data_IF_502779793489
#
_entry.id   IF_502779793489
#
_cell.length_a   1.000
_cell.length_b   1.000
_cell.length_c   1.000
_cell.angle_alpha   90.00
_cell.angle_beta   90.00
_cell.angle_gamma   90.00
#
_symmetry.space_group_name_H-M   'P 1'
#
loop_
_entity.id
_entity.type
_entity.pdbx_description
1 polymer ?
#
# COMPACT_ATOMS: atom_id res chain seq x y z
N UNK A 1 -25.11 54.20 6.43
CA UNK A 1 -23.77 54.42 7.90
C UNK A 1 -23.91 52.73 7.42
N UNK A 2 -22.84 51.98 7.54
CA UNK A 2 -21.31 52.72 8.04
C UNK A 2 -20.60 52.37 6.88
N UNK A 3 -19.52 53.14 6.67
CA UNK A 3 -18.52 52.77 5.83
C UNK A 3 -17.63 51.86 6.71
N UNK A 4 -17.46 51.20 5.04
CA UNK A 4 -15.96 49.97 5.63
C UNK A 4 -15.01 50.44 5.44
N UNK A 5 -14.20 50.97 6.36
CA UNK A 5 -12.69 51.26 6.38
C UNK A 5 -11.94 50.10 5.79
N UNK A 6 -10.98 50.47 4.18
CA UNK A 6 -10.31 49.53 4.23
C UNK A 6 -8.95 50.09 4.62
N UNK A 7 -8.40 48.85 5.55
CA UNK A 7 -7.16 48.74 6.25
C UNK A 7 -5.92 48.84 5.23
N UNK A 8 -5.10 49.51 4.80
CA UNK A 8 -4.23 49.43 3.97
C UNK A 8 -3.17 48.58 4.83
N UNK A 9 -2.21 47.63 3.93
CA UNK A 9 -1.28 46.43 4.73
C UNK A 9 -0.09 47.61 4.26
N UNK A 10 0.70 48.45 6.23
CA UNK A 10 1.76 48.78 6.64
C UNK A 10 2.85 48.15 6.38
N UNK A 11 2.86 48.31 4.67
CA UNK A 11 4.77 47.49 4.75
C UNK A 11 5.42 48.35 4.90
N UNK A 12 6.12 47.95 5.92
CA UNK A 12 7.37 48.90 6.92
C UNK A 12 9.04 48.25 5.96
N UNK A 13 8.95 49.05 5.08
CA UNK A 13 9.82 49.14 4.18
C UNK A 13 11.17 50.15 5.28
N UNK A 14 11.78 49.29 6.18
CA UNK A 14 12.82 49.69 7.15
C UNK A 14 14.07 50.10 5.63
N UNK A 15 14.24 51.23 4.71
CA UNK A 15 15.05 51.63 4.26
C UNK A 15 16.54 52.14 4.77
N UNK A 16 17.47 51.01 5.62
CA UNK A 16 18.98 51.55 6.11
C UNK A 16 19.50 52.42 5.05
N UNK A 17 19.37 53.85 4.89
CA UNK A 17 20.30 54.59 3.71
C UNK A 17 21.46 54.71 4.36
N UNK A 18 22.18 54.40 4.58
CA UNK A 18 23.81 55.01 4.90
C UNK A 18 24.54 55.52 3.87
N UNK A 19 24.48 56.90 4.59
CA UNK A 19 25.63 57.76 3.67
C UNK A 19 26.17 59.29 4.37
N UNK A 20 27.18 59.49 4.36
CA UNK A 20 28.32 59.09 3.90
C UNK A 20 29.78 59.09 5.03
N UNK A 21 31.03 58.83 4.25
CA UNK A 21 31.48 58.79 3.49
C UNK A 21 32.47 57.19 3.15
N UNK A 22 32.52 56.58 1.82
CA UNK A 22 32.77 55.35 1.92
C UNK A 22 33.06 53.72 2.82
N UNK A 23 31.42 53.45 2.94
CA UNK A 23 31.12 52.18 3.23
C UNK A 23 32.33 51.40 1.95
N UNK A 24 33.07 50.33 2.33
CA UNK A 24 34.12 50.05 1.43
C UNK A 24 32.87 48.99 0.14
N UNK A 25 33.11 49.04 -1.06
CA UNK A 25 32.50 48.40 -2.01
C UNK A 25 32.19 47.19 -1.75
N UNK A 26 33.13 45.79 -1.15
CA UNK A 26 32.86 44.79 -0.41
C UNK A 26 31.69 44.95 0.39
N UNK A 27 31.69 45.66 1.44
CA UNK A 27 30.23 45.46 2.74
C UNK A 27 29.13 46.43 1.65
N UNK A 28 29.19 46.59 1.09
CA UNK A 28 27.63 47.20 0.29
C UNK A 28 26.99 45.98 -0.37
N UNK A 29 28.36 45.38 -1.76
CA UNK A 29 28.08 44.33 -2.24
C UNK A 29 27.53 43.00 -1.16
N UNK A 30 28.23 42.67 -0.01
CA UNK A 30 27.87 42.08 0.92
C UNK A 30 26.35 41.92 1.62
N UNK A 31 26.03 43.31 1.58
CA UNK A 31 24.37 43.58 2.18
C UNK A 31 23.53 43.29 1.55
N UNK A 32 23.75 43.86 0.31
CA UNK A 32 23.11 43.53 -1.01
C UNK A 32 22.69 41.85 -1.27
N UNK A 33 23.50 41.48 -1.27
CA UNK A 33 23.59 39.90 -1.14
C UNK A 33 22.62 39.27 0.05
N UNK A 34 22.67 39.81 1.27
CA UNK A 34 22.09 39.34 2.21
C UNK A 34 20.50 39.76 1.73
N UNK A 35 20.55 41.05 1.27
CA UNK A 35 18.77 41.35 1.64
C UNK A 35 18.53 41.05 0.61
N UNK A 36 19.23 40.46 -1.01
CA UNK A 36 18.96 39.15 -2.05
C UNK A 36 18.24 38.00 -1.77
N UNK A 37 19.01 37.20 -0.24
CA UNK A 37 18.80 36.14 -0.12
C UNK A 37 17.59 36.28 0.84
N UNK A 38 17.41 37.05 1.93
CA UNK A 38 16.02 37.60 2.53
C UNK A 38 15.30 37.19 1.51
N UNK A 39 15.17 38.58 0.63
CA UNK A 39 13.80 38.46 -0.29
C UNK A 39 13.78 37.33 -0.74
N UNK A 40 14.45 36.40 -1.07
CA UNK A 40 13.98 35.41 -2.31
C UNK A 40 13.37 33.87 -1.32
N UNK A 41 13.26 34.25 0.24
CA UNK A 41 12.60 33.09 0.66
C UNK A 41 11.39 34.12 1.86
N UNK A 42 10.93 35.68 1.41
CA UNK A 42 9.93 36.16 1.86
C UNK A 42 9.19 35.47 1.12
N UNK A 43 8.23 34.43 1.56
CA UNK A 43 7.52 34.19 0.28
C UNK A 43 6.23 34.68 0.65
N UNK A 44 5.59 35.33 -0.38
CA UNK A 44 4.76 36.44 -0.65
C UNK A 44 3.52 34.93 -1.13
N UNK A 45 2.55 34.29 0.39
CA UNK A 45 1.68 33.38 0.00
C UNK A 45 0.23 34.24 -0.17
N UNK A 46 -0.62 34.32 -1.32
CA UNK A 46 -1.56 34.80 -1.12
C UNK A 46 -2.32 33.85 0.00
N UNK A 47 -3.05 34.62 0.80
CA UNK A 47 -3.91 33.35 2.01
C UNK A 47 -4.82 32.96 0.85
N UNK A 48 -4.78 31.83 0.63
CA UNK A 48 -5.43 30.69 0.12
C UNK A 48 -5.77 29.50 1.07
N UNK A 49 -7.21 29.14 1.21
CA UNK A 49 -8.09 28.12 2.07
C UNK A 49 -6.85 26.66 1.92
N UNK A 50 -5.78 26.98 2.33
CA UNK A 50 -5.18 25.84 3.16
C UNK A 50 -6.05 24.77 4.31
N UNK A 51 -5.76 23.46 3.74
CA UNK A 51 -5.97 22.71 5.02
C UNK A 51 -4.81 22.59 6.16
N UNK A 52 -6.04 22.12 7.34
CA UNK A 52 -4.58 22.31 8.62
C UNK A 52 -3.50 21.10 8.29
N UNK A 53 -3.91 19.85 7.54
CA UNK A 53 -2.53 18.89 6.92
C UNK A 53 -1.61 19.59 6.41
N UNK A 54 -2.65 20.93 5.26
CA UNK A 54 -1.15 21.05 4.20
C UNK A 54 -0.63 22.12 4.73
N UNK A 55 -1.29 23.10 5.90
CA UNK A 55 -0.34 23.98 6.28
C UNK A 55 0.64 23.14 7.34
N UNK A 56 0.65 22.20 8.03
CA UNK A 56 1.81 21.40 8.80
C UNK A 56 2.46 21.02 7.55
N UNK A 57 1.86 20.12 6.56
CA UNK A 57 3.10 20.00 5.78
C UNK A 57 4.10 20.99 5.14
N UNK A 58 3.85 21.83 4.48
CA UNK A 58 4.27 23.10 3.93
C UNK A 58 5.29 24.00 5.83
N UNK A 59 4.82 24.05 6.12
CA UNK A 59 5.87 24.10 7.71
C UNK A 59 6.87 22.98 7.91
N UNK A 60 6.49 21.90 7.88
CA UNK A 60 7.73 20.77 7.82
C UNK A 60 8.79 20.81 7.06
N UNK A 61 7.84 21.30 5.87
CA UNK A 61 9.25 21.34 4.48
C UNK A 61 9.75 22.41 4.61
N UNK A 62 9.23 23.80 4.67
CA UNK A 62 10.09 25.48 4.25
C UNK A 62 10.87 25.37 5.74
N UNK A 63 10.38 24.99 6.91
CA UNK A 63 11.40 25.05 7.86
C UNK A 63 13.28 24.64 8.07
N UNK A 64 13.21 23.38 7.61
CA UNK A 64 15.09 23.48 7.37
C UNK A 64 15.42 23.92 5.79
N UNK A 65 14.74 24.82 5.28
CA UNK A 65 15.47 25.87 4.80
C UNK A 65 15.58 27.45 4.80
N UNK A 66 14.57 27.60 5.91
CA UNK A 66 14.38 28.62 6.72
C UNK A 66 15.70 28.68 7.69
N UNK A 67 16.28 27.47 8.64
CA UNK A 67 17.10 27.17 9.28
C UNK A 67 18.58 27.42 8.75
N UNK A 68 18.67 27.11 7.50
CA UNK A 68 19.93 26.94 6.57
C UNK A 68 20.21 27.99 6.55
N UNK A 69 19.10 29.14 6.31
CA UNK A 69 19.31 30.71 5.17
C UNK A 69 19.93 31.40 6.66
N UNK A 70 19.30 30.96 7.86
CA UNK A 70 19.45 31.53 9.00
C UNK A 70 20.74 31.29 9.88
N UNK A 71 21.14 30.23 9.31
CA UNK A 71 22.60 29.75 9.89
C UNK A 71 23.42 30.32 8.77
N UNK A 72 23.16 30.44 7.10
CA UNK A 72 24.31 31.03 6.31
C UNK A 72 24.62 32.52 6.73
N UNK A 73 23.40 33.36 7.07
CA UNK A 73 22.76 34.85 7.92
C UNK A 73 24.13 35.22 8.44
N UNK A 74 23.91 34.27 9.64
CA UNK A 74 24.72 34.50 10.89
C UNK A 74 26.21 34.20 10.75
N UNK A 75 26.86 32.99 9.96
CA UNK A 75 28.21 32.95 9.55
C UNK A 75 28.56 34.44 8.39
N UNK A 76 27.88 34.92 7.72
CA UNK A 76 28.13 36.18 6.76
C UNK A 76 28.25 37.00 7.78
N UNK A 77 27.08 37.16 8.79
CA UNK A 77 26.99 38.44 9.64
C UNK A 77 28.45 38.70 10.52
N UNK A 78 28.82 37.07 11.33
CA UNK A 78 30.05 37.46 11.94
C UNK A 78 31.31 37.04 10.84
N UNK A 79 31.58 36.75 9.97
CA UNK A 79 32.61 36.92 8.80
C UNK A 79 32.81 38.51 8.49
N UNK A 80 31.68 38.93 8.38
CA UNK A 80 31.47 40.64 8.15
C UNK A 80 31.93 41.64 9.46
N UNK A 81 31.62 41.25 10.83
CA UNK A 81 31.71 41.90 11.68
C UNK A 81 32.90 41.79 11.99
N UNK A 82 33.81 40.30 11.73
CA UNK A 82 35.49 40.50 11.68
C UNK A 82 36.50 41.07 11.12
N UNK A 83 35.70 41.06 9.87
CA UNK A 83 36.35 41.91 8.29
C UNK A 83 36.64 43.31 9.18
N UNK A 84 35.14 43.80 9.41
CA UNK A 84 34.69 45.21 9.35
C UNK A 84 35.81 45.78 10.69
N UNK A 85 36.19 44.75 11.90
CA UNK A 85 36.70 45.12 12.98
C UNK A 85 38.42 44.78 12.44
N UNK A 86 38.59 44.28 11.51
CA UNK A 86 40.01 44.06 11.23
C UNK A 86 40.12 45.56 10.26
N UNK A 87 39.70 45.92 9.83
CA UNK A 87 39.54 47.52 8.59
C UNK A 87 39.28 48.59 9.57
N UNK A 88 38.77 48.23 10.75
CA UNK A 88 39.50 49.64 11.65
C UNK A 88 40.67 49.39 12.37
N UNK A 89 41.13 48.43 12.69
CA UNK A 89 42.20 47.95 13.55
C UNK A 89 43.50 48.50 12.37
N UNK A 90 43.08 47.99 10.67
CA UNK A 90 44.11 48.66 10.04
C UNK A 90 44.53 49.80 9.74
N UNK A 91 43.44 50.49 9.83
CA UNK A 91 43.17 52.08 10.14
C UNK A 91 43.63 53.09 10.75
N UNK A 92 44.16 52.66 12.41
CA UNK A 92 44.60 53.08 12.94
C UNK A 92 45.80 52.72 12.99
N UNK A 93 46.82 51.67 12.59
CA UNK A 93 48.04 51.32 12.36
C UNK A 93 48.88 52.08 11.32
N UNK A 94 47.72 53.32 10.64
CA UNK A 94 48.35 53.62 9.53
C UNK A 94 49.21 55.26 9.89
N UNK A 95 49.66 55.42 10.55
CA UNK A 95 50.85 56.73 10.15
C UNK A 95 52.17 56.28 9.90
N UNK A 96 52.65 56.28 8.20
CA UNK A 96 54.12 56.04 7.56
C UNK A 96 54.13 54.80 8.18
N UNK A 97 54.47 53.62 6.71
CA UNK A 97 55.29 53.51 5.97
C UNK A 97 54.98 52.52 4.90
N UNK A 98 55.06 53.05 3.83
CA UNK A 98 54.99 51.98 2.30
C UNK A 98 56.87 51.14 2.67
N UNK A 99 56.60 49.72 2.84
CA UNK A 99 57.54 49.10 2.23
C UNK A 99 56.92 47.71 2.45
N UNK A 100 56.69 47.15 1.39
CA UNK A 100 56.94 45.61 1.24
C UNK A 100 57.26 44.44 2.34
N UNK A 101 56.18 43.80 1.92
CA UNK A 101 56.78 42.48 1.44
C UNK A 101 55.34 41.16 2.10
N UNK A 102 55.39 40.61 0.76
CA UNK A 102 54.45 39.18 0.28
C UNK A 102 55.22 38.15 1.97
N UNK A 103 54.42 37.52 2.14
CA UNK A 103 54.28 36.44 2.47
C UNK A 103 53.01 36.06 3.46
N UNK A 104 52.45 34.80 3.06
CA UNK A 104 51.12 34.42 3.90
C UNK A 104 51.59 33.48 4.81
N UNK A 105 51.32 33.20 6.39
CA UNK A 105 50.42 32.06 6.12
C UNK A 105 50.27 32.14 8.35
N UNK A 106 48.73 31.75 8.05
CA UNK A 106 48.31 31.07 9.55
C UNK A 106 49.19 31.32 10.75
N UNK A 107 48.38 31.87 11.60
CA UNK A 107 47.87 31.04 12.78
C UNK A 107 48.43 30.56 13.86
N UNK A 108 48.35 31.30 15.27
CA UNK A 108 48.07 30.84 17.04
C UNK A 108 49.40 31.50 17.51
N UNK A 109 49.05 32.43 18.27
CA UNK A 109 49.49 32.69 19.48
C UNK A 109 50.79 33.89 20.06
N UNK A 110 50.85 35.19 19.74
CA UNK A 110 51.40 35.97 20.50
C UNK A 110 51.17 37.58 20.88
N UNK A 111 50.68 37.24 22.10
CA UNK A 111 50.15 38.52 23.13
C UNK A 111 50.78 38.22 24.13
N UNK A 112 51.41 39.00 24.67
CA UNK A 112 51.91 39.13 25.98
C UNK A 112 53.38 39.68 25.41
N UNK A 113 53.25 41.24 24.65
CA UNK A 113 54.67 42.10 24.98
C UNK A 113 53.89 43.48 25.85
N UNK A 114 54.16 43.37 26.77
CA UNK A 114 54.01 43.78 27.74
C UNK A 114 55.10 45.79 27.42
N UNK A 115 54.70 46.47 26.54
CA UNK A 115 55.23 47.36 26.14
C UNK A 115 54.77 48.99 27.46
N UNK A 116 55.83 48.04 28.01
CA UNK A 116 56.55 49.08 29.14
C UNK A 116 57.41 50.25 28.28
N UNK A 117 56.56 51.50 27.69
CA UNK A 117 56.55 51.93 26.89
C UNK A 117 57.18 53.52 27.90
N UNK A 118 58.57 53.57 28.54
CA UNK A 118 59.42 54.11 29.06
C UNK A 118 59.47 55.68 28.60
N UNK A 119 58.61 56.79 29.18
CA UNK A 119 59.02 57.79 28.64
C UNK A 119 59.94 58.23 29.07
N UNK A 120 61.20 58.49 27.63
CA UNK A 120 62.18 59.34 27.89
C UNK A 120 61.85 60.45 27.94
N UNK A 121 61.36 61.52 29.28
CA UNK A 121 61.00 63.04 29.57
C UNK A 121 63.06 63.12 30.16
N UNK A 122 63.60 63.89 29.28
CA UNK A 122 65.25 64.65 29.54
C UNK A 122 64.37 65.85 29.57
N UNK A 123 64.57 66.15 31.21
CA UNK A 123 64.20 67.71 31.55
C UNK A 123 65.83 68.34 32.20
N UNK A 124 65.58 69.16 31.61
CA UNK A 124 66.66 70.10 31.62
C UNK A 124 66.93 70.45 33.34
N UNK A 125 67.81 71.19 33.94
CA UNK A 125 67.96 71.61 35.49
C UNK A 125 67.32 72.92 35.25
N UNK A 126 66.14 73.15 35.94
CA UNK A 126 66.26 75.04 35.67
C UNK A 126 65.96 75.08 37.60
N UNK A 127 66.78 75.72 38.08
CA UNK A 127 67.05 76.17 39.56
C UNK A 127 65.97 76.54 39.57
N UNK A 128 65.61 76.24 41.41
CA UNK A 128 65.34 77.17 42.24
C UNK A 128 64.37 78.20 42.24
N UNK A 129 63.41 78.35 42.72
CA UNK A 129 62.43 78.83 44.30
C UNK A 129 61.35 78.46 44.81
N UNK A 130 61.13 78.74 46.14
CA UNK A 130 60.26 78.79 47.17
C UNK A 130 60.46 76.87 47.98
N UNK A 131 60.86 77.00 48.81
CA UNK A 131 60.59 75.92 49.53
C UNK A 131 59.76 76.06 50.99
N UNK A 132 58.54 76.10 50.43
CA UNK A 132 57.37 76.27 51.26
C UNK A 132 56.16 75.36 51.07
N UNK A 133 55.57 75.36 49.75
CA UNK A 133 54.86 74.94 49.27
C UNK A 133 55.23 73.11 48.16
N UNK A 134 56.57 72.68 48.31
CA UNK A 134 56.97 71.73 47.32
C UNK A 134 56.44 70.35 48.49
N UNK A 135 56.24 70.39 49.54
CA UNK A 135 56.28 69.54 50.20
C UNK A 135 54.76 69.01 50.44
N UNK A 136 53.84 69.82 50.24
CA UNK A 136 52.89 69.94 50.25
C UNK A 136 52.05 69.55 48.57
N UNK A 137 52.75 69.64 48.09
CA UNK A 137 52.25 69.18 46.66
C UNK A 137 52.94 67.88 46.51
N UNK A 138 53.61 67.43 46.94
CA UNK A 138 53.98 65.87 47.18
C UNK A 138 53.26 64.96 47.62
N UNK A 139 52.79 65.62 49.15
CA UNK A 139 51.54 65.11 50.30
C UNK A 139 50.09 64.56 49.31
N UNK A 140 50.58 65.95 48.87
CA UNK A 140 48.88 65.73 47.83
C UNK A 140 48.95 64.32 46.95
N UNK A 141 50.51 64.50 45.86
CA UNK A 141 50.31 63.71 45.53
C UNK A 141 50.28 61.94 45.73
N UNK A 142 51.29 62.00 46.78
CA UNK A 142 51.18 60.89 47.56
C UNK A 142 49.70 60.30 48.12
N UNK A 143 48.72 61.25 48.91
CA UNK A 143 47.33 60.88 49.04
C UNK A 143 46.72 60.86 48.00
N UNK A 144 46.33 61.40 46.72
CA UNK A 144 46.05 60.91 45.46
C UNK A 144 46.27 59.39 44.90
N UNK A 145 47.38 59.15 45.06
CA UNK A 145 48.68 58.11 44.57
C UNK A 145 47.26 56.84 45.51
N UNK A 146 47.25 56.93 46.86
CA UNK A 146 46.72 56.54 47.70
C UNK A 146 45.40 56.17 47.30
N UNK A 147 44.75 56.89 47.44
CA UNK A 147 43.11 56.84 47.63
C UNK A 147 43.08 56.28 46.03
N UNK A 148 43.75 56.24 44.36
CA UNK A 148 43.89 55.83 43.32
C UNK A 148 44.18 54.20 43.43
N UNK A 149 44.90 54.10 44.56
CA UNK A 149 45.20 52.32 44.60
C UNK A 149 44.33 51.98 45.40
N UNK A 150 43.56 52.48 46.05
CA UNK A 150 42.82 51.93 47.04
C UNK A 150 41.27 51.95 45.96
N UNK A 151 40.81 53.04 44.80
CA UNK A 151 39.76 52.75 44.18
C UNK A 151 40.29 51.46 43.08
N UNK A 152 41.60 51.20 42.76
CA UNK A 152 41.86 50.28 41.65
C UNK A 152 41.47 49.11 42.76
N UNK A 153 42.05 48.55 43.89
CA UNK A 153 42.05 47.73 45.10
C UNK A 153 40.78 46.98 44.96
N UNK A 154 39.83 47.92 45.53
CA UNK A 154 38.23 47.71 45.36
C UNK A 154 37.52 47.38 43.65
N UNK A 155 38.22 47.69 42.70
CA UNK A 155 37.42 46.80 41.85
C UNK A 155 38.03 46.09 41.35
N UNK A 156 39.71 45.86 41.29
CA UNK A 156 39.69 44.30 41.18
C UNK A 156 39.05 43.50 42.02
N UNK A 157 39.21 43.82 43.72
CA UNK A 157 38.15 43.00 44.16
C UNK A 157 36.46 42.56 43.63
N UNK A 158 35.93 43.88 43.47
CA UNK A 158 34.76 43.57 42.41
C UNK A 158 34.45 42.41 41.17
N UNK A 159 35.69 42.70 40.47
CA UNK A 159 36.16 41.91 39.08
C UNK A 159 36.13 40.21 39.92
N UNK A 160 36.69 40.60 40.77
CA UNK A 160 37.09 38.95 41.57
C UNK A 160 35.83 38.29 41.92
N UNK A 161 34.82 38.97 42.54
CA UNK A 161 33.97 38.69 42.74
C UNK A 161 32.55 38.36 42.17
N UNK A 162 32.96 39.22 40.98
CA UNK A 162 31.43 39.25 39.90
C UNK A 162 32.06 37.70 38.87
N UNK A 163 33.51 37.40 38.43
CA UNK A 163 34.17 36.47 38.07
C UNK A 163 34.25 34.91 39.00
N UNK A 164 33.88 35.64 40.27
CA UNK A 164 33.63 34.06 41.21
C UNK A 164 31.65 33.36 41.22
N UNK A 165 31.24 34.67 40.84
CA UNK A 165 29.74 34.40 40.80
C UNK A 165 29.23 33.35 39.34
N UNK A 166 30.47 34.35 38.26
CA UNK A 166 29.97 33.31 37.37
C UNK A 166 30.56 32.18 36.97
N UNK A 167 31.76 31.65 37.59
CA UNK A 167 31.86 30.62 37.64
C UNK A 167 31.35 29.44 38.84
N UNK A 168 30.44 29.87 40.07
CA UNK A 168 29.47 29.17 40.12
C UNK A 168 27.83 29.22 39.56
N UNK A 169 27.57 30.06 38.58
CA UNK A 169 26.56 30.12 37.76
C UNK A 169 26.77 28.79 36.77
N UNK A 170 28.00 28.89 36.07
CA UNK A 170 28.35 27.89 35.15
C UNK A 170 28.38 26.38 35.46
N UNK A 171 28.88 26.61 36.92
CA UNK A 171 29.44 24.95 37.41
C UNK A 171 27.53 24.73 37.86
N UNK A 172 26.56 25.49 38.18
CA UNK A 172 25.00 25.01 38.78
C UNK A 172 24.28 24.57 37.40
N UNK A 173 24.61 25.27 36.20
CA UNK A 173 24.39 24.83 34.41
C UNK A 173 24.95 23.59 34.36
N UNK A 174 26.02 23.42 34.46
CA UNK A 174 26.67 22.02 34.19
C UNK A 174 26.24 20.70 35.11
N UNK A 175 25.74 21.27 36.64
CA UNK A 175 25.19 20.36 37.21
C UNK A 175 23.49 19.87 36.79
N UNK A 176 22.88 20.81 36.13
CA UNK A 176 21.53 20.81 35.94
C UNK A 176 21.54 19.97 33.97
N UNK A 177 22.50 20.51 33.44
CA UNK A 177 22.71 19.85 32.41
C UNK A 177 23.13 18.05 32.19
N UNK A 178 23.89 18.12 33.20
CA UNK A 178 24.20 16.47 33.56
C UNK A 178 22.89 16.04 34.27
N UNK A 179 22.39 16.69 34.75
CA UNK A 179 21.11 15.52 35.44
C UNK A 179 19.89 15.35 34.70
N UNK A 180 19.57 16.08 33.72
CA UNK A 180 18.88 16.36 32.60
C UNK A 180 19.79 15.23 31.55
N UNK A 181 20.92 14.77 31.32
CA UNK A 181 21.35 13.67 30.85
C UNK A 181 20.95 12.50 31.24
N UNK A 182 21.11 12.36 32.29
CA UNK A 182 21.22 11.10 33.25
C UNK A 182 19.46 10.50 33.27
N UNK A 183 18.53 12.11 33.05
CA UNK A 183 17.23 11.25 32.95
C UNK A 183 16.82 10.78 31.82
N UNK A 184 17.55 11.38 30.67
CA UNK A 184 17.06 11.39 28.90
C UNK A 184 17.90 9.86 29.09
N UNK A 185 19.10 9.58 29.69
CA UNK A 185 19.65 8.11 29.91
C UNK A 185 18.97 6.88 30.34
N UNK A 186 18.27 7.37 31.51
CA UNK A 186 17.16 6.83 31.80
C UNK A 186 16.07 6.24 31.07
N UNK A 187 15.17 7.62 30.58
CA UNK A 187 14.23 7.54 29.51
C UNK A 187 14.08 6.36 28.44
N UNK A 188 15.28 6.94 27.49
CA UNK A 188 15.91 5.79 26.43
C UNK A 188 16.21 4.53 26.74
N UNK A 189 16.50 4.12 27.65
CA UNK A 189 16.75 2.60 28.18
C UNK A 189 15.27 2.39 28.75
N UNK A 190 14.04 2.85 29.16
CA UNK A 190 12.92 2.46 29.04
C UNK A 190 12.49 2.26 28.41
N UNK A 191 12.45 3.56 27.30
CA UNK A 191 11.80 3.00 25.59
C UNK A 191 12.43 1.94 24.65
N UNK A 192 14.11 2.01 24.60
CA UNK A 192 14.67 0.90 24.47
C UNK A 192 13.64 -0.83 24.94
N UNK A 193 13.23 -0.83 26.21
CA UNK A 193 12.60 -1.86 26.45
C UNK A 193 11.92 -2.16 26.02
N UNK A 194 10.81 -1.20 25.88
CA UNK A 194 9.22 -1.18 25.27
C UNK A 194 9.28 -1.33 23.98
N UNK A 195 10.52 -1.03 23.29
CA UNK A 195 10.26 -1.10 21.78
C UNK A 195 10.66 -2.52 21.29
N UNK A 196 12.10 -3.31 22.54
CA UNK A 196 12.07 -4.37 22.23
C UNK A 196 10.88 -5.52 22.48
N UNK A 197 10.33 -5.11 23.80
CA UNK A 197 9.22 -5.71 23.95
C UNK A 197 7.83 -5.99 23.56
N UNK A 198 7.83 -4.65 22.28
CA UNK A 198 6.71 -4.70 21.16
C UNK A 198 7.01 -5.76 19.80
N UNK A 199 8.36 -5.52 19.38
CA UNK A 199 8.81 -6.40 18.62
C UNK A 199 8.71 -7.71 18.92
N UNK A 200 9.09 -8.39 19.65
CA UNK A 200 9.01 -9.46 21.10
C UNK A 200 7.18 -9.91 20.07
N UNK A 201 6.41 -9.39 20.96
CA UNK A 201 4.96 -9.28 20.77
C UNK A 201 4.49 -9.71 19.35
N UNK A 202 5.40 -8.41 18.87
CA UNK A 202 4.66 -8.53 17.22
C UNK A 202 5.29 -9.73 16.41
N UNK A 203 6.39 -10.10 16.88
CA UNK A 203 6.87 -11.69 16.29
C UNK A 203 5.98 -12.44 16.30
N UNK A 204 5.80 -12.88 17.57
CA UNK A 204 4.63 -14.04 18.16
C UNK A 204 3.39 -13.89 17.56
N UNK A 205 2.45 -12.81 17.07
CA UNK A 205 1.75 -12.65 16.13
C UNK A 205 1.68 -12.79 15.16
N UNK A 206 2.75 -12.53 14.79
CA UNK A 206 3.17 -12.67 12.86
C UNK A 206 3.34 -14.59 12.73
N UNK A 207 3.78 -15.02 13.90
CA UNK A 207 3.83 -16.67 13.76
C UNK A 207 2.83 -17.33 14.00
N UNK A 208 1.74 -16.42 14.76
CA UNK A 208 0.32 -17.23 15.51
C UNK A 208 -0.67 -16.38 13.92
N UNK A 209 -0.79 -15.58 13.02
CA UNK A 209 -1.15 -15.66 11.85
C UNK A 209 -0.65 -16.01 10.95
N UNK A 210 0.46 -16.83 11.02
CA UNK A 210 1.10 -17.76 10.01
C UNK A 210 0.54 -19.01 10.21
N UNK A 211 0.48 -19.46 11.15
CA UNK A 211 0.29 -20.83 11.43
C UNK A 211 -1.54 -21.24 11.26
N UNK A 212 -2.24 -20.12 11.47
CA UNK A 212 -3.68 -19.91 11.33
C UNK A 212 -3.83 -19.88 9.85
N UNK A 213 -3.02 -19.11 9.20
CA UNK A 213 -3.01 -19.11 7.79
C UNK A 213 -3.49 -20.65 6.76
N UNK A 214 -1.74 -20.91 7.43
CA UNK A 214 -1.83 -22.44 6.91
C UNK A 214 -2.90 -23.29 7.20
N UNK A 215 -3.63 -23.38 8.25
CA UNK A 215 -4.03 -24.11 8.74
C UNK A 215 -5.92 -23.88 8.15
N UNK A 216 -5.99 -22.47 7.48
CA UNK A 216 -7.22 -22.15 6.90
C UNK A 216 -6.57 -22.58 5.55
N UNK A 217 -5.79 -22.55 4.64
CA UNK A 217 -5.36 -23.10 3.41
C UNK A 217 -5.59 -24.40 3.55
N UNK A 218 -4.68 -25.41 4.32
CA UNK A 218 -4.85 -27.09 4.53
C UNK A 218 -6.75 -27.19 4.45
N UNK A 219 -7.40 -26.33 5.22
CA UNK A 219 -9.06 -26.67 5.22
C UNK A 219 -9.68 -26.59 4.00
N UNK A 220 -9.38 -25.24 3.21
CA UNK A 220 -9.89 -25.10 2.34
C UNK A 220 -9.20 -26.23 0.85
N UNK A 221 -8.41 -26.44 0.59
CA UNK A 221 -7.92 -27.76 0.22
C UNK A 221 -8.91 -28.79 0.34
N UNK A 222 -8.99 -29.23 1.47
CA UNK A 222 -9.40 -30.54 1.84
C UNK A 222 -11.27 -30.17 0.90
N UNK A 223 -11.72 -28.77 1.65
CA UNK A 223 -13.23 -28.84 1.39
C UNK A 223 -13.12 -28.88 -0.42
N UNK A 224 -12.25 -28.37 -1.14
CA UNK A 224 -12.42 -28.89 -2.71
C UNK A 224 -12.14 -30.03 -2.74
N UNK A 225 -11.06 -31.08 -2.44
CA UNK A 225 -11.06 -31.99 -2.66
C UNK A 225 -12.75 -32.99 -2.11
N UNK A 226 -13.33 -32.74 -1.09
CA UNK A 226 -14.21 -33.45 -0.88
C UNK A 226 -15.65 -33.08 -1.76
N UNK A 227 -15.60 -31.89 -1.90
CA UNK A 227 -16.54 -31.61 -3.63
C UNK A 227 -16.09 -32.49 -4.89
N UNK A 228 -14.86 -32.04 -4.66
CA UNK A 228 -14.86 -33.31 -6.25
C UNK A 228 -15.18 -34.75 -5.87
N UNK A 229 -14.49 -35.35 -4.29
CA UNK A 229 -14.64 -36.68 -4.38
C UNK A 229 -16.45 -37.08 -4.44
N UNK A 230 -17.50 -36.12 -3.94
CA UNK A 230 -18.41 -35.81 -3.89
C UNK A 230 -19.34 -36.44 -5.21
N UNK A 231 -18.75 -35.11 -6.22
CA UNK A 231 -18.71 -35.01 -7.55
C UNK A 231 -18.19 -36.38 -8.45
N UNK A 232 -17.68 -36.98 -8.20
CA UNK A 232 -17.23 -38.52 -8.62
C UNK A 232 -18.07 -39.19 -8.03
N UNK A 233 -18.09 -39.71 -7.63
CA UNK A 233 -19.09 -40.63 -6.37
C UNK A 233 -20.67 -40.45 -7.46
N UNK A 234 -21.19 -39.29 -7.16
CA UNK A 234 -22.44 -38.84 -8.02
C UNK A 234 -22.24 -39.27 -9.16
N UNK A 235 -21.44 -39.01 -10.10
CA UNK A 235 -21.07 -39.72 -11.47
C UNK A 235 -20.85 -40.98 -12.01
N UNK A 236 -20.27 -41.73 -10.87
CA UNK A 236 -20.21 -43.03 -11.09
C UNK A 236 -21.48 -43.95 -10.94
N UNK A 237 -22.31 -43.11 -9.45
CA UNK A 237 -23.64 -43.98 -9.72
C UNK A 237 -24.08 -43.85 -10.85
N UNK A 238 -24.30 -42.85 -11.35
CA UNK A 238 -25.37 -42.67 -12.41
C UNK A 238 -24.48 -43.34 -13.64
N UNK A 239 -23.07 -43.32 -14.24
CA UNK A 239 -22.65 -44.03 -15.02
C UNK A 239 -22.91 -45.50 -14.50
N UNK A 240 -22.86 -46.34 -13.20
CA UNK A 240 -23.55 -48.22 -13.21
C UNK A 240 -25.00 -48.11 -13.73
N UNK A 241 -25.93 -47.28 -13.45
CA UNK A 241 -27.13 -47.18 -13.60
C UNK A 241 -27.31 -46.99 -15.38
N UNK A 242 -26.69 -46.07 -15.76
CA UNK A 242 -27.19 -45.96 -17.29
C UNK A 242 -26.33 -47.30 -18.35
N UNK A 243 -25.61 -47.66 -17.19
CA UNK A 243 -24.73 -49.12 -18.20
C UNK A 243 -25.57 -50.06 -17.67
N UNK A 244 -26.34 -50.49 -16.94
CA UNK A 244 -27.53 -51.41 -16.19
C UNK A 244 -28.74 -51.39 -17.43
N UNK A 245 -28.87 -49.62 -17.46
CA UNK A 245 -30.10 -49.81 -18.57
C UNK A 245 -29.41 -50.52 -19.41
N UNK A 246 -28.27 -49.97 -20.37
CA UNK A 246 -27.95 -50.13 -21.73
C UNK A 246 -28.02 -52.03 -21.82
N UNK A 247 -26.88 -52.63 -20.73
CA UNK A 247 -27.07 -53.91 -20.85
C UNK A 247 -28.78 -54.62 -20.72
N UNK A 248 -29.64 -53.97 -19.83
CA UNK A 248 -31.03 -54.41 -20.52
C UNK A 248 -31.78 -53.98 -21.59
N UNK A 249 -31.10 -53.16 -22.21
CA UNK A 249 -31.54 -52.83 -23.52
C UNK A 249 -31.00 -53.81 -24.50
N UNK A 250 -29.33 -54.36 -24.12
CA UNK A 250 -29.26 -55.22 -25.32
C UNK A 250 -29.98 -56.41 -25.49
N UNK A 251 -30.23 -57.05 -23.86
CA UNK A 251 -30.61 -58.39 -23.85
C UNK A 251 -32.45 -58.36 -24.48
N UNK A 252 -32.86 -57.69 -24.01
CA UNK A 252 -34.11 -57.40 -24.67
C UNK A 252 -33.89 -57.05 -26.60
N UNK A 253 -33.24 -56.33 -26.85
CA UNK A 253 -32.87 -56.39 -28.37
C UNK A 253 -32.48 -57.86 -29.12
N UNK A 254 -31.24 -58.91 -28.13
CA UNK A 254 -31.27 -59.80 -28.48
C UNK A 254 -32.47 -61.04 -28.72
N UNK A 255 -33.47 -60.80 -27.78
CA UNK A 255 -34.80 -61.49 -27.32
C UNK A 255 -35.44 -61.30 -28.36
N UNK A 256 -35.65 -60.20 -29.12
CA UNK A 256 -36.17 -59.60 -30.38
C UNK A 256 -36.12 -60.20 -31.68
N UNK A 257 -34.42 -59.81 -31.98
CA UNK A 257 -33.82 -60.41 -33.08
C UNK A 257 -34.10 -61.94 -32.67
N UNK A 258 -33.86 -63.12 -32.11
CA UNK A 258 -33.80 -64.36 -31.95
C UNK A 258 -35.69 -64.60 -32.06
N UNK A 259 -36.86 -64.04 -31.70
CA UNK A 259 -37.98 -64.20 -31.49
C UNK A 259 -38.74 -63.75 -33.71
N UNK A 260 -37.89 -63.08 -34.14
CA UNK A 260 -37.96 -62.89 -35.43
C UNK A 260 -37.38 -63.54 -36.24
N UNK A 261 -36.15 -64.02 -35.71
CA UNK A 261 -35.59 -65.46 -36.40
C UNK A 261 -36.43 -66.93 -36.30
N UNK A 262 -37.11 -67.08 -34.95
CA UNK A 262 -37.59 -67.85 -35.47
C UNK A 262 -39.25 -67.76 -35.93
N UNK A 263 -39.57 -66.79 -35.69
CA UNK A 263 -40.87 -66.69 -37.12
C UNK A 263 -40.52 -66.73 -38.44
N UNK A 264 -39.44 -66.19 -38.39
CA UNK A 264 -38.69 -66.54 -40.05
C UNK A 264 -38.89 -68.28 -40.04
N UNK A 265 -38.19 -68.53 -39.52
CA UNK A 265 -37.80 -69.96 -39.59
C UNK A 265 -39.34 -70.76 -39.59
N UNK A 266 -39.78 -70.62 -38.73
CA UNK A 266 -41.53 -71.49 -39.01
C UNK A 266 -42.32 -70.92 -40.07
N UNK A 267 -42.11 -69.82 -40.39
CA UNK A 267 -42.86 -69.27 -41.66
C UNK A 267 -42.49 -70.08 -42.84
N UNK A 268 -40.88 -70.31 -42.75
CA UNK A 268 -40.21 -71.23 -44.28
C UNK A 268 -40.72 -72.25 -44.14
N UNK A 269 -40.79 -73.04 -42.78
CA UNK A 269 -40.98 -74.45 -42.70
C UNK A 269 -42.37 -74.67 -42.79
N UNK A 270 -43.34 -73.74 -42.68
CA UNK A 270 -44.81 -73.83 -43.49
C UNK A 270 -44.65 -73.72 -44.94
N UNK A 271 -44.11 -73.06 -45.54
CA UNK A 271 -43.79 -72.69 -46.52
C UNK A 271 -43.28 -74.22 -47.81
N UNK A 272 -42.40 -74.33 -47.13
CA UNK A 272 -42.00 -75.52 -47.00
C UNK A 272 -43.26 -76.98 -47.50
N UNK A 273 -44.02 -77.27 -46.30
CA UNK A 273 -44.51 -78.16 -45.63
C UNK A 273 -46.12 -77.77 -46.71
N UNK A 274 -46.50 -76.71 -46.97
CA UNK A 274 -47.17 -76.05 -48.64
C UNK A 274 -47.30 -76.81 -49.27
N UNK A 275 -45.74 -76.64 -49.91
CA UNK A 275 -45.03 -77.12 -51.27
C UNK A 275 -45.03 -78.87 -51.70
N UNK A 276 -44.41 -79.38 -50.05
CA UNK A 276 -44.45 -81.18 -50.11
C UNK A 276 -46.25 -81.29 -50.21
N UNK A 277 -46.92 -80.87 -49.50
CA UNK A 277 -48.42 -81.09 -49.76
C UNK A 277 -48.88 -80.46 -51.40
N UNK A 278 -48.18 -79.89 -51.72
CA UNK A 278 -48.66 -79.55 -53.17
C UNK A 278 -48.43 -80.18 -54.08
N UNK A 279 -47.05 -81.13 -53.73
CA UNK A 279 -46.48 -82.02 -54.71
C UNK A 279 -47.30 -83.14 -54.46
N UNK A 280 -47.43 -83.59 -53.46
CA UNK A 280 -48.02 -84.95 -52.98
C UNK A 280 -49.96 -84.83 -53.50
N UNK A 281 -50.24 -83.73 -53.16
CA UNK A 281 -51.62 -83.54 -53.82
C UNK A 281 -51.85 -83.67 -55.11
N UNK A 282 -50.78 -82.95 -56.26
CA UNK A 282 -50.44 -83.59 -57.44
C UNK A 282 -50.23 -84.97 -57.88
N UNK A 283 -49.67 -85.38 -57.16
CA UNK A 283 -49.30 -87.05 -57.38
C UNK A 283 -50.62 -87.95 -57.31
N UNK A 284 -50.99 -87.60 -56.07
CA UNK A 284 -52.69 -88.40 -55.77
C UNK A 284 -53.50 -87.80 -56.75
N UNK A 285 -53.65 -86.58 -57.58
CA UNK A 285 -54.37 -86.28 -58.73
C UNK A 285 -54.03 -86.81 -59.55
N UNK A 286 -52.45 -86.60 -59.93
CA UNK A 286 -52.17 -87.74 -61.13
C UNK A 286 -52.38 -89.21 -61.56
N UNK A 287 -51.91 -90.22 -59.57
CA UNK A 287 -52.77 -91.56 -59.74
C UNK A 287 -54.31 -91.57 -59.91
N UNK A 288 -55.16 -90.87 -59.27
CA UNK A 288 -56.56 -90.43 -59.63
C UNK A 288 -56.82 -90.21 -60.88
N UNK A 289 -56.56 -89.71 -61.64
CA UNK A 289 -56.70 -89.27 -62.90
C UNK A 289 -56.22 -91.03 -63.81
N UNK A 290 -55.06 -91.27 -63.54
CA UNK A 290 -54.06 -92.48 -63.91
C UNK A 290 -55.32 -93.72 -63.68
N UNK A 291 -55.66 -94.28 -62.39
CA UNK A 291 -57.02 -94.86 -61.92
C UNK A 291 -58.00 -95.07 -62.86
N UNK A 292 -58.49 -93.85 -63.37
CA UNK A 292 -59.96 -93.12 -64.00
C UNK A 292 -59.31 -93.25 -65.24
N UNK A 293 -58.55 -93.21 -65.91
CA UNK A 293 -58.07 -94.33 -67.12
C UNK A 293 -57.88 -95.36 -67.69
N UNK A 294 -57.68 -96.50 -66.17
CA UNK A 294 -57.91 -97.82 -66.28
C UNK A 294 -59.27 -98.02 -65.73
N UNK A 295 -59.84 -97.63 -65.13
CA UNK A 295 -60.95 -97.49 -65.11
C UNK A 295 -62.03 -97.14 -66.51
N UNK A 296 -61.96 -98.22 -67.74
CA UNK A 296 -63.25 -97.79 -68.54
C UNK A 296 -64.39 -96.91 -68.00
N UNK A 297 -64.55 -95.35 -68.61
CA UNK A 297 -65.69 -94.44 -68.40
C UNK A 297 -67.15 -95.32 -67.65
N UNK A 298 -67.07 -95.62 -66.59
CA UNK A 298 -68.37 -96.03 -65.61
C UNK A 298 -68.35 -94.66 -64.69
N UNK A 299 -69.75 -94.09 -65.23
CA UNK A 299 -69.92 -92.86 -64.98
C UNK A 299 -70.66 -92.74 -63.37
N UNK A 300 -70.06 -91.52 -62.67
CA UNK A 300 -70.52 -90.81 -61.19
C UNK A 300 -70.32 -89.54 -61.13
N UNK A 301 -71.05 -89.00 -61.57
CA UNK A 301 -71.21 -87.34 -61.23
C UNK A 301 -72.50 -87.15 -60.53
N UNK A 302 -73.05 -87.75 -59.44
CA UNK A 302 -74.03 -87.75 -58.56
C UNK A 302 -73.46 -87.08 -57.36
N UNK A 303 -72.45 -87.35 -56.65
CA UNK A 303 -71.85 -87.09 -55.35
C UNK A 303 -71.72 -85.52 -55.09
N UNK A 304 -70.57 -84.74 -56.48
CA UNK A 304 -70.26 -83.71 -56.51
C UNK A 304 -71.55 -82.56 -55.88
N UNK A 305 -72.97 -82.93 -56.69
CA UNK A 305 -73.84 -82.01 -56.51
C UNK A 305 -74.54 -81.99 -55.12
N UNK A 306 -74.11 -83.10 -54.47
CA UNK A 306 -75.08 -82.84 -53.31
C UNK A 306 -74.03 -81.91 -51.88
N UNK A 307 -72.52 -82.06 -52.23
CA UNK A 307 -71.69 -81.10 -51.70
C UNK A 307 -71.36 -79.89 -51.88
N UNK A 308 -72.23 -79.75 -52.54
CA UNK A 308 -71.90 -77.87 -52.98
C UNK A 308 -73.41 -76.97 -52.60
N UNK A 309 -74.84 -77.81 -52.37
CA UNK A 309 -75.33 -77.74 -51.72
C UNK A 309 -75.29 -77.70 -49.73
N UNK A 310 -74.07 -77.76 -49.04
CA UNK A 310 -73.70 -78.04 -47.55
C UNK A 310 -72.71 -76.79 -47.42
N UNK A 311 -72.66 -75.54 -48.48
CA UNK A 311 -71.33 -75.07 -48.48
C UNK A 311 -72.72 -73.43 -47.96
N UNK A 312 -74.01 -73.21 -48.26
CA UNK A 312 -74.80 -72.52 -48.14
C UNK A 312 -75.53 -72.33 -46.82
N UNK A 313 -74.79 -73.20 -45.79
CA UNK A 313 -74.64 -73.19 -44.12
C UNK A 313 -74.03 -72.36 -43.24
N UNK A 314 -73.64 -70.98 -43.37
CA UNK A 314 -73.25 -70.26 -42.18
C UNK A 314 -74.32 -69.87 -40.89
N UNK A 315 -74.07 -69.98 -39.85
CA UNK A 315 -74.78 -69.45 -38.73
C UNK A 315 -73.96 -68.00 -38.55
N UNK A 316 -74.93 -67.14 -37.55
CA UNK A 316 -74.20 -65.69 -37.15
C UNK A 316 -73.67 -65.63 -35.72
N UNK A 317 -72.89 -65.20 -36.13
CA UNK A 317 -72.39 -64.28 -34.78
C UNK A 317 -71.20 -64.94 -33.65
N UNK A 318 -70.60 -63.83 -32.38
CA UNK A 318 -71.05 -62.96 -31.79
C UNK A 318 -70.64 -61.17 -32.39
N UNK A 319 -70.87 -60.08 -31.56
CA UNK A 319 -70.72 -58.99 -31.88
C UNK A 319 -69.42 -58.71 -30.38
N UNK A 320 -68.30 -58.69 -30.64
CA UNK A 320 -67.89 -58.12 -29.49
C UNK A 320 -66.93 -56.73 -30.13
N UNK A 321 -67.70 -55.41 -29.48
CA UNK A 321 -67.33 -54.18 -29.20
C UNK A 321 -65.64 -54.26 -29.02
N UNK A 322 -64.19 -53.85 -30.11
CA UNK A 322 -63.46 -53.75 -29.38
C UNK A 322 -63.45 -52.21 -30.16
N UNK A 323 -63.60 -51.20 -29.25
CA UNK A 323 -63.72 -49.61 -29.32
C UNK A 323 -61.93 -49.51 -29.41
N UNK A 324 -61.23 -49.18 -30.92
CA UNK A 324 -60.30 -48.67 -31.33
C UNK A 324 -60.32 -47.28 -30.46
N UNK A 325 -59.65 -46.89 -29.22
CA UNK A 325 -59.68 -45.48 -28.89
C UNK A 325 -58.08 -45.02 -29.34
N UNK A 326 -58.77 -43.98 -30.50
CA UNK A 326 -57.82 -43.45 -30.69
C UNK A 326 -57.40 -42.37 -29.57
N UNK A 327 -56.60 -42.03 -28.44
CA UNK A 327 -55.92 -40.61 -27.90
C UNK A 327 -55.04 -40.01 -28.54
N UNK A 328 -55.50 -39.03 -29.35
CA UNK A 328 -54.82 -38.49 -29.98
C UNK A 328 -55.58 -36.52 -29.75
N UNK A 329 -55.71 -35.90 -28.29
CA UNK A 329 -55.71 -34.90 -27.91
C UNK A 329 -54.78 -34.14 -27.09
N UNK A 330 -53.92 -33.57 -28.15
CA UNK A 330 -53.19 -32.54 -27.01
C UNK A 330 -53.76 -31.16 -26.47
N UNK A 331 -53.67 -31.07 -25.29
CA UNK A 331 -54.24 -30.14 -24.76
C UNK A 331 -52.88 -28.90 -23.78
N UNK A 332 -52.65 -27.99 -24.75
CA UNK A 332 -52.31 -26.66 -24.67
C UNK A 332 -53.12 -26.20 -22.81
N UNK A 333 -52.00 -25.79 -22.04
CA UNK A 333 -52.31 -24.91 -21.08
C UNK A 333 -51.40 -24.50 -20.73
N UNK A 334 -50.50 -23.64 -21.23
CA UNK A 334 -50.55 -22.03 -20.23
C UNK A 334 -50.84 -21.97 -19.14
N UNK A 335 -48.95 -21.69 -18.30
CA UNK A 335 -48.65 -20.75 -17.83
C UNK A 335 -49.36 -20.42 -16.22
N UNK A 336 -48.31 -21.04 -15.62
CA UNK A 336 -48.81 -20.25 -13.85
C UNK A 336 -47.47 -20.97 -13.44
N UNK A 337 -46.91 -19.71 -13.10
CA UNK A 337 -45.84 -19.76 -12.02
C UNK A 337 -45.95 -19.37 -10.78
N UNK A 338 -45.56 -20.03 -9.95
CA UNK A 338 -45.16 -19.77 -8.32
C UNK A 338 -43.94 -20.86 -7.75
N UNK A 339 -43.23 -19.54 -7.60
CA UNK A 339 -42.08 -20.17 -6.13
C UNK A 339 -42.26 -20.46 -4.90
N UNK A 340 -42.31 -21.65 -4.71
CA UNK A 340 -41.86 -21.58 -2.96
C UNK A 340 -41.40 -23.46 -2.47
N UNK A 341 -39.71 -23.40 -2.27
CA UNK A 341 -40.02 -24.08 -1.00
C UNK A 341 -40.58 -25.85 -0.89
N UNK A 342 -39.85 -26.52 -0.82
CA UNK A 342 -40.23 -27.33 0.76
C UNK A 342 -40.51 -28.58 0.28
N UNK A 343 -39.51 -29.76 0.29
CA UNK A 343 -40.18 -31.57 1.21
C UNK A 343 -40.82 -32.44 0.69
N UNK A 344 -39.88 -33.54 0.08
CA UNK A 344 -40.01 -34.70 0.77
C UNK A 344 -41.22 -35.54 0.67
N UNK A 345 -40.89 -36.76 -0.36
CA UNK A 345 -41.28 -38.31 0.00
C UNK A 345 -42.42 -38.88 0.13
N UNK A 346 -42.12 -40.17 -0.86
CA UNK A 346 -43.23 -41.28 -1.15
C UNK A 346 -44.04 -40.81 -2.61
N UNK A 347 -44.44 -42.43 -2.79
CA UNK A 347 -43.73 -43.91 -3.38
C UNK A 347 -42.90 -43.99 -4.76
#
# INVERSE_FOLDING_TARGET
MAMVEEEEPVTLTVSLSCRPPTCPPWLQAAIADIEQRVRALAVDEPATDHSFADRAENYYQKRPQLLALLTDLHHRYLSLADRYAQSLHAKQLQPHHAAVSDCCSSDVDDRCSDADSSLSFQHPPAALTDAGGDAELIVAELVVASVDRDILADEAERRRAEAARKIELQGSLVQVLESERLVLLGENARLGFRASAAEEEAAAAAAELGYTRRRAAEMARLVVKLREDHRVCMLGRKIEALQAQVYGLEVRNRECYEAMAKWEAERMAGAAEIQRLRAENRRLAEEAAATARRKGKAGGGWWWSRVRMAAEWTPCAPATAATVRKVGQQMKGKDGKYYGGGGCFCI
#
